data_IF_217566825377
#
_entry.id   IF_217566825377
#
_cell.length_a   1.000
_cell.length_b   1.000
_cell.length_c   1.000
_cell.angle_alpha   90.00
_cell.angle_beta   90.00
_cell.angle_gamma   90.00
#
_symmetry.space_group_name_H-M   'P 1'
#
loop_
_entity.id
_entity.type
_entity.pdbx_description
1 polymer ?
#
# COMPACT_ATOMS: atom_id res chain seq x y z
N UNK A 1 9.91 12.57 17.53
CA UNK A 1 10.10 12.12 16.44
C UNK A 1 9.00 10.85 15.70
N UNK A 2 8.12 11.67 14.79
CA UNK A 2 7.29 10.60 14.58
C UNK A 2 6.99 9.58 13.80
N UNK A 3 7.93 8.37 13.79
CA UNK A 3 8.53 7.32 13.26
C UNK A 3 7.17 6.43 13.45
N UNK A 4 7.21 6.46 14.48
CA UNK A 4 5.98 5.54 15.10
C UNK A 4 4.64 5.25 14.12
N UNK A 5 4.42 6.36 13.54
CA UNK A 5 3.18 6.72 12.41
C UNK A 5 3.49 5.44 11.14
N UNK A 6 4.63 5.73 10.78
CA UNK A 6 5.40 4.81 10.02
C UNK A 6 5.03 2.92 10.46
N UNK A 7 5.62 2.78 11.38
CA UNK A 7 4.95 1.31 11.84
C UNK A 7 3.64 1.19 11.80
N UNK A 8 2.77 1.82 12.59
CA UNK A 8 1.24 1.77 13.04
C UNK A 8 0.49 1.35 11.83
N UNK A 9 1.32 2.48 10.53
CA UNK A 9 0.77 2.51 8.90
C UNK A 9 1.02 0.67 8.58
N UNK A 10 2.21 0.63 8.85
CA UNK A 10 2.64 -0.95 8.12
C UNK A 10 1.71 -2.07 8.99
N UNK A 11 1.69 -1.62 10.41
CA UNK A 11 1.07 -2.90 10.71
C UNK A 11 -0.43 -3.05 10.77
N UNK A 12 -1.39 -1.77 10.75
CA UNK A 12 -2.40 -1.79 9.76
C UNK A 12 -2.37 -2.72 8.96
N UNK A 13 -1.90 -2.13 7.91
CA UNK A 13 -1.63 -2.60 6.60
C UNK A 13 -1.81 -4.44 6.70
N UNK A 14 -0.45 -4.88 7.71
CA UNK A 14 -0.41 -6.61 8.09
C UNK A 14 -1.24 -7.09 8.29
N UNK A 15 -2.39 -6.63 9.41
CA UNK A 15 -3.13 -7.22 10.37
C UNK A 15 -4.54 -7.46 9.06
N UNK A 16 -4.75 -6.19 8.39
CA UNK A 16 -5.87 -6.32 7.78
C UNK A 16 -5.88 -7.63 6.71
N UNK A 17 -4.41 -7.80 5.78
CA UNK A 17 -4.49 -8.54 4.98
C UNK A 17 -4.46 -10.26 5.38
N UNK A 18 -3.74 -10.18 6.93
CA UNK A 18 -3.81 -11.49 7.15
C UNK A 18 -5.36 -11.77 7.95
N UNK A 19 -6.33 -11.16 7.91
CA UNK A 19 -7.12 -11.13 8.39
C UNK A 19 -8.12 -11.69 6.96
N UNK A 20 -8.03 -10.87 5.85
CA UNK A 20 -8.35 -11.28 4.59
C UNK A 20 -7.81 -12.29 4.57
N UNK A 21 -6.69 -13.15 4.60
CA UNK A 21 -6.55 -14.20 4.43
C UNK A 21 -7.16 -15.43 5.27
N UNK A 22 -7.09 -15.08 5.95
CA UNK A 22 -7.81 -16.10 7.02
C UNK A 22 -9.72 -16.18 7.03
N UNK A 23 -10.21 -15.06 6.48
CA UNK A 23 -11.94 -15.20 6.64
C UNK A 23 -12.44 -15.09 5.39
N UNK A 24 -11.20 -15.57 4.16
CA UNK A 24 -11.50 -15.48 2.66
C UNK A 24 -12.93 -15.05 2.23
N UNK A 25 -12.40 -13.67 2.86
CA UNK A 25 -13.46 -12.54 1.97
C UNK A 25 -13.58 -12.85 0.68
N UNK A 26 -14.04 -13.70 -0.19
CA UNK A 26 -14.63 -14.23 -1.40
C UNK A 26 -15.81 -13.95 -1.49
N UNK A 27 -16.39 -12.46 -2.22
CA UNK A 27 -17.77 -12.23 -2.57
C UNK A 27 -18.60 -11.13 -1.84
N UNK A 28 -18.00 -11.38 -0.44
CA UNK A 28 -18.45 -10.43 0.45
C UNK A 28 -18.80 -8.83 0.23
N UNK A 29 -20.27 -8.50 0.23
CA UNK A 29 -20.45 -7.44 -0.31
C UNK A 29 -20.80 -6.55 1.03
N UNK A 30 -19.86 -5.36 1.29
CA UNK A 30 -20.21 -4.25 2.22
C UNK A 30 -21.11 -3.25 2.04
N UNK A 31 -21.76 -3.17 0.88
CA UNK A 31 -22.44 -2.26 0.01
C UNK A 31 -22.76 -2.34 -1.40
N UNK A 32 -23.43 -1.66 -1.99
CA UNK A 32 -23.34 -1.46 -4.07
C UNK A 32 -22.09 -0.99 -4.43
N UNK A 33 -21.00 -0.79 -3.38
CA UNK A 33 -20.02 -0.03 -4.20
C UNK A 33 -18.66 -1.00 -3.66
N UNK A 34 -18.33 -1.30 -2.45
CA UNK A 34 -17.92 -1.84 -2.15
C UNK A 34 -17.77 -3.64 -1.51
N UNK A 35 -16.93 -4.26 -1.86
CA UNK A 35 -16.94 -5.63 -1.48
C UNK A 35 -16.02 -6.20 -1.15
N UNK A 36 -15.19 -6.84 -0.66
CA UNK A 36 -14.11 -7.56 -0.62
C UNK A 36 -14.46 -9.22 -0.91
N UNK A 37 -12.93 -9.06 -1.69
CA UNK A 37 -13.02 -10.44 -3.24
C UNK A 37 -11.25 -10.32 -2.70
N UNK A 38 -11.08 -11.32 -1.69
CA UNK A 38 -9.56 -11.95 -2.30
C UNK A 38 -8.52 -12.39 -3.24
N UNK A 39 -7.44 -11.27 -3.86
CA UNK A 39 -6.55 -11.71 -4.60
C UNK A 39 -5.58 -11.47 -4.57
N UNK A 40 -4.21 -12.57 -4.71
CA UNK A 40 -2.90 -12.13 -4.75
C UNK A 40 -2.41 -11.59 -5.95
N UNK A 41 -2.17 -10.49 -5.93
CA UNK A 41 -1.48 -9.66 -6.91
C UNK A 41 0.10 -9.77 -6.94
N UNK A 42 0.06 -10.34 -8.66
CA UNK A 42 1.32 -10.26 -8.73
C UNK A 42 2.30 -9.10 -9.29
N UNK A 43 1.69 -8.43 -9.84
CA UNK A 43 1.75 -7.15 -10.56
C UNK A 43 2.16 -5.83 -10.02
N UNK A 44 2.11 -5.25 -10.60
CA UNK A 44 1.99 -3.87 -9.99
C UNK A 44 0.45 -2.87 -9.87
N UNK A 45 0.14 -1.80 -9.53
CA UNK A 45 -1.14 -1.30 -9.93
C UNK A 45 -1.62 -1.76 -11.25
N UNK A 46 -3.16 -1.26 -11.08
CA UNK A 46 -3.86 -1.50 -12.25
C UNK A 46 -3.51 -3.02 -12.85
N UNK A 47 -3.34 -3.75 -12.91
CA UNK A 47 -2.82 -4.95 -13.35
C UNK A 47 -1.60 -4.86 -14.39
N UNK A 48 -0.86 -3.74 -13.91
CA UNK A 48 0.16 -3.59 -14.78
C UNK A 48 1.33 -4.49 -14.76
N UNK A 49 2.11 -6.32 -15.67
CA UNK A 49 2.68 -6.81 -15.46
C UNK A 49 4.34 -6.10 -15.13
N UNK A 50 4.96 -6.18 -13.95
CA UNK A 50 6.20 -5.74 -13.62
C UNK A 50 7.19 -6.88 -13.12
N UNK A 51 8.38 -7.61 -13.66
CA UNK A 51 9.41 -8.71 -12.90
C UNK A 51 9.18 -8.39 -11.30
N UNK A 52 8.67 -9.07 -10.98
CA UNK A 52 8.81 -8.79 -9.15
C UNK A 52 9.96 -8.37 -8.34
N UNK A 53 10.90 -8.72 -8.72
CA UNK A 53 12.79 -8.38 -8.88
C UNK A 53 12.56 -6.74 -8.44
N UNK A 54 11.98 -6.04 -10.04
CA UNK A 54 11.98 -4.66 -10.68
C UNK A 54 11.11 -3.82 -9.24
N UNK A 55 9.86 -4.47 -9.16
CA UNK A 55 9.29 -4.41 -7.72
C UNK A 55 9.59 -3.90 -6.31
N UNK A 56 10.67 -4.88 -6.30
CA UNK A 56 11.26 -4.50 -4.75
C UNK A 56 12.66 -4.12 -4.83
N UNK A 57 13.01 -4.04 -6.08
CA UNK A 57 14.21 -2.94 -6.33
C UNK A 57 13.95 -1.26 -6.34
N UNK A 58 12.55 -1.23 -6.70
CA UNK A 58 12.51 0.58 -6.76
C UNK A 58 11.27 0.79 -5.05
N UNK A 59 10.96 -0.37 -5.09
CA UNK A 59 10.48 -0.54 -3.82
C UNK A 59 11.77 -0.15 -2.47
N UNK A 60 12.43 -0.10 -2.69
CA UNK A 60 13.82 -0.18 -1.77
C UNK A 60 14.68 1.21 -2.69
N UNK A 61 14.87 1.43 -3.68
CA UNK A 61 15.02 2.74 -4.06
C UNK A 61 14.37 3.87 -3.31
N UNK A 62 12.67 4.00 -4.01
CA UNK A 62 11.77 4.81 -2.88
C UNK A 62 11.88 4.91 -1.27
N UNK A 63 12.03 3.94 -1.01
CA UNK A 63 12.26 4.01 0.67
C UNK A 63 13.81 5.01 0.87
N UNK A 64 14.68 4.72 0.20
CA UNK A 64 16.09 5.41 0.61
C UNK A 64 15.60 6.98 -0.18
N UNK A 65 14.88 7.31 -1.11
CA UNK A 65 14.84 8.63 -1.52
C UNK A 65 13.90 9.19 -0.53
N UNK A 66 12.93 8.86 -0.21
CA UNK A 66 11.93 9.15 0.33
C UNK A 66 12.51 9.98 2.18
N UNK A 67 13.57 8.82 2.80
CA UNK A 67 14.07 9.09 3.84
C UNK A 67 15.01 10.08 3.90
N UNK A 68 15.73 10.22 2.65
CA UNK A 68 16.22 11.75 2.00
C UNK A 68 15.96 13.00 1.93
N UNK A 69 14.43 12.76 1.29
CA UNK A 69 13.65 13.93 1.29
C UNK A 69 12.82 14.36 2.54
N UNK A 70 12.59 13.60 3.16
CA UNK A 70 11.73 14.07 4.76
C UNK A 70 11.68 15.38 5.02
N UNK A 71 12.43 15.87 5.24
CA UNK A 71 12.24 17.32 5.83
C UNK A 71 12.56 18.36 5.00
N UNK A 72 12.60 18.02 3.08
CA UNK A 72 12.19 19.08 2.56
C UNK A 72 10.50 18.78 2.24
N UNK A 73 9.95 17.80 2.10
CA UNK A 73 8.86 17.45 1.44
C UNK A 73 8.01 17.47 2.91
N UNK A 74 7.87 17.06 3.60
CA UNK A 74 7.16 17.44 5.33
C UNK A 74 6.81 15.84 5.48
N UNK A 75 7.44 15.23 6.81
CA UNK A 75 7.26 14.16 7.63
C UNK A 75 6.00 13.47 7.39
N UNK A 76 4.48 13.90 6.85
CA UNK A 76 3.52 13.61 7.09
C UNK A 76 2.90 12.66 5.74
N UNK A 77 3.01 13.28 4.79
CA UNK A 77 3.00 12.19 3.74
C UNK A 77 3.70 11.23 3.28
N UNK A 78 5.10 11.24 3.67
CA UNK A 78 5.98 10.53 3.46
C UNK A 78 5.95 8.92 5.26
N UNK A 79 5.65 9.51 5.45
CA UNK A 79 5.01 8.55 6.68
C UNK A 79 3.89 7.19 5.98
N UNK A 80 3.23 8.36 5.25
CA UNK A 80 2.11 7.27 4.82
C UNK A 80 2.50 6.44 3.94
N UNK A 81 3.63 7.16 2.36
CA UNK A 81 3.67 6.39 1.47
C UNK A 81 4.98 5.48 2.19
N UNK A 82 6.03 5.51 3.22
CA UNK A 82 6.65 4.26 3.77
C UNK A 82 5.92 3.68 3.90
N UNK A 83 4.83 3.91 5.21
CA UNK A 83 3.93 2.57 5.98
C UNK A 83 3.28 1.90 4.98
N UNK A 84 2.90 2.48 3.62
CA UNK A 84 1.86 1.60 2.86
C UNK A 84 3.20 1.12 1.74
N UNK A 85 4.09 1.16 1.45
CA UNK A 85 5.29 0.68 1.00
C UNK A 85 6.08 -0.40 1.51
N UNK A 86 5.86 -0.45 2.67
CA UNK A 86 6.90 -1.49 3.44
C UNK A 86 5.88 -2.60 3.91
N UNK A 87 4.43 -2.33 3.79
CA UNK A 87 3.27 -3.09 3.50
C UNK A 87 3.44 -4.16 2.33
N UNK A 88 3.12 -3.29 1.31
CA UNK A 88 3.23 -4.29 -0.27
C UNK A 88 4.87 -4.32 -0.61
N UNK A 89 5.85 -4.09 0.27
CA UNK A 89 7.37 -4.99 -0.11
C UNK A 89 7.32 -6.29 0.75
N UNK A 90 6.96 -6.08 1.78
CA UNK A 90 6.90 -7.24 2.90
C UNK A 90 6.46 -8.42 2.17
N UNK A 91 4.84 -8.01 1.48
CA UNK A 91 4.06 -9.22 0.52
C UNK A 91 5.13 -10.07 -0.19
N UNK A 92 5.65 -8.71 -1.28
CA UNK A 92 6.65 -9.56 -1.74
C UNK A 92 7.57 -10.38 -1.97
N UNK A 93 8.20 -9.85 -0.51
CA UNK A 93 9.61 -10.49 -0.71
C UNK A 93 9.10 -11.89 0.32
N UNK A 94 8.22 -11.79 1.23
CA UNK A 94 7.50 -13.12 1.95
C UNK A 94 6.54 -14.19 1.08
N UNK A 95 6.07 -13.80 0.14
CA UNK A 95 4.60 -14.69 0.03
C UNK A 95 5.02 -14.92 -1.77
N UNK A 96 5.55 -13.57 -2.72
CA UNK A 96 5.94 -13.37 -3.66
C UNK A 96 5.20 -12.53 -4.85
N UNK A 97 3.67 -12.32 -3.69
CA UNK A 97 2.46 -11.60 -4.20
C UNK A 97 2.42 -10.47 -3.58
N UNK A 98 1.36 -9.58 -3.67
CA UNK A 98 0.78 -8.43 -2.52
C UNK A 98 -0.63 -8.98 -2.28
N UNK A 99 -1.21 -8.89 -1.10
CA UNK A 99 -2.51 -9.52 -0.68
C UNK A 99 -3.34 -8.28 -0.77
N UNK A 100 -4.26 -8.65 -1.87
CA UNK A 100 -5.03 -7.43 -2.13
C UNK A 100 -6.71 -7.62 -1.60
N UNK A 101 -7.51 -6.79 -1.21
CA UNK A 101 -9.07 -7.64 -0.75
C UNK A 101 -10.28 -6.39 -1.08
N UNK A 102 -9.86 -5.47 -0.91
CA UNK A 102 -10.71 -4.50 -1.24
C UNK A 102 -11.15 -3.91 -2.31
N UNK A 103 -12.56 -4.69 -2.86
CA UNK A 103 -13.36 -4.55 -4.26
C UNK A 103 -13.76 -3.07 -4.72
N UNK A 104 -13.69 -2.16 -4.90
CA UNK A 104 -14.84 -1.40 -5.53
C UNK A 104 -14.74 -1.23 -7.14
N UNK A 105 -16.18 -1.03 -6.95
CA UNK A 105 -17.07 -1.20 -8.69
C UNK A 105 -16.80 -0.85 -9.66
N UNK A 106 -16.51 -0.99 -10.36
CA UNK A 106 -15.56 -0.54 -11.49
C UNK A 106 -14.15 0.03 -11.40
N UNK A 107 -13.79 -0.77 -10.52
CA UNK A 107 -12.08 -0.55 -10.31
C UNK A 107 -11.47 -1.71 -9.16
N UNK A 108 -10.06 -1.32 -9.67
CA UNK A 108 -9.36 -2.55 -9.41
C UNK A 108 -9.22 -2.99 -7.79
N UNK A 109 -8.83 -4.38 -7.10
CA UNK A 109 -8.55 -4.76 -6.29
C UNK A 109 -7.85 -4.17 -5.51
N UNK A 110 -7.71 -3.26 -4.37
CA UNK A 110 -6.54 -2.88 -3.68
C UNK A 110 -6.86 -3.27 -2.18
N UNK A 111 -5.61 -3.08 -1.61
CA UNK A 111 -5.26 -3.20 -0.03
C UNK A 111 -5.23 -1.36 0.63
N UNK A 112 -5.00 -1.43 2.31
CA UNK A 112 -4.42 -0.43 2.94
C UNK A 112 -3.27 0.47 2.57
N UNK A 113 -2.38 -0.95 2.08
CA UNK A 113 -0.83 -0.16 1.68
C UNK A 113 -1.22 0.76 0.62
N UNK A 114 -2.05 0.48 -0.30
CA UNK A 114 -2.57 1.29 -1.55
C UNK A 114 -3.09 2.87 -1.14
N UNK A 115 -3.74 2.65 -0.15
CA UNK A 115 -4.95 3.61 0.68
C UNK A 115 -4.12 4.46 0.80
N UNK A 116 -2.52 4.51 2.04
CA UNK A 116 -1.70 5.14 2.26
C UNK A 116 -0.73 5.45 1.40
N UNK A 117 -0.12 4.92 0.34
CA UNK A 117 0.32 5.47 -0.97
C UNK A 117 -0.33 6.79 -1.14
N UNK A 118 -1.23 6.40 -1.85
CA UNK A 118 -1.88 7.09 -2.86
C UNK A 118 -2.38 8.69 -1.18
N UNK A 119 -2.71 8.94 -0.34
CA UNK A 119 -3.08 9.50 0.32
C UNK A 119 -2.06 10.22 0.97
N UNK A 120 -0.75 9.62 1.28
CA UNK A 120 0.48 10.42 1.60
C UNK A 120 0.90 10.81 0.10
N UNK A 121 0.74 10.48 -1.19
CA UNK A 121 1.05 11.38 -2.38
C UNK A 121 -0.28 12.40 -2.29
N UNK A 122 -0.87 12.64 -1.95
CA UNK A 122 -1.98 13.63 -1.95
C UNK A 122 -1.96 14.56 -0.73
N UNK A 123 -1.02 14.39 0.30
CA UNK A 123 -0.49 15.23 1.05
C UNK A 123 0.75 15.96 1.11
N UNK A 124 1.19 15.19 0.42
CA UNK A 124 2.78 15.65 -0.33
C UNK A 124 2.37 17.02 -1.61
N UNK A 125 1.27 16.42 -2.59
CA UNK A 125 0.83 17.28 -3.56
C UNK A 125 0.47 18.48 -3.02
N UNK A 126 -0.75 18.55 -1.69
CA UNK A 126 -1.35 19.60 -1.04
C UNK A 126 -0.07 20.72 -0.41
N UNK A 127 1.25 19.88 -0.08
CA UNK A 127 2.35 20.51 0.35
C UNK A 127 3.17 21.52 -0.94
N UNK A 128 3.08 21.10 -1.88
CA UNK A 128 3.98 21.72 -2.95
C UNK A 128 3.45 22.26 -3.26
N UNK A 129 1.76 22.92 -3.50
CA UNK A 129 1.16 23.79 -4.09
C UNK A 129 0.98 25.23 -3.08
N UNK A 130 0.70 25.04 -2.11
CA UNK A 130 1.03 25.81 -0.79
C UNK A 130 2.28 27.15 -1.07
#
# INVERSE_FOLDING_TARGET
MKYWIILILFLIDRITKEMANRHFFDGIKLNFVISFNLVHNYGAALGIYIPRFLLIFFSFVALIVLLILYKKLGFLGIAFILGGLLGNLYDRVFYGYVIDFIHMKNFFVFNLADVFITLGGFFLFLKLIK
#
